data_IF_692575992026
#
_entry.id   IF_692575992026
#
_cell.length_a   1.000
_cell.length_b   1.000
_cell.length_c   1.000
_cell.angle_alpha   90.00
_cell.angle_beta   90.00
_cell.angle_gamma   90.00
#
_symmetry.space_group_name_H-M   'P 1'
#
loop_
_entity.id
_entity.type
_entity.pdbx_description
1 polymer ?
#
# COMPACT_ATOMS: atom_id res chain seq x y z
N UNK A 1 9.80 -7.69 -21.26
CA UNK A 1 10.61 -6.14 -21.47
C UNK A 1 9.64 -5.49 -20.46
N UNK A 2 9.21 -5.91 -19.14
CA UNK A 2 8.59 -5.31 -17.65
C UNK A 2 10.05 -5.80 -17.44
N UNK A 3 10.20 -5.00 -16.33
CA UNK A 3 9.47 -4.54 -15.30
C UNK A 3 10.51 -3.36 -14.14
N UNK A 4 10.81 -2.15 -15.13
CA UNK A 4 11.28 -1.60 -14.08
C UNK A 4 10.52 -1.00 -13.07
N UNK A 5 9.92 -0.37 -13.75
CA UNK A 5 8.55 0.37 -13.04
C UNK A 5 7.89 -0.79 -11.74
N UNK A 6 7.76 -1.70 -11.77
CA UNK A 6 7.28 -3.14 -11.03
C UNK A 6 8.07 -2.34 -9.49
N UNK A 7 9.46 -3.32 -9.76
CA UNK A 7 10.24 -2.53 -9.08
C UNK A 7 10.40 -1.42 -8.39
N UNK A 8 10.25 -0.31 -9.59
CA UNK A 8 10.00 1.07 -8.49
C UNK A 8 9.05 1.05 -7.83
N UNK A 9 7.53 0.79 -7.73
CA UNK A 9 6.43 0.97 -6.97
C UNK A 9 6.74 0.01 -6.20
N UNK A 10 7.15 -1.06 -6.37
CA UNK A 10 7.32 -1.95 -5.06
C UNK A 10 8.53 -1.39 -3.89
N UNK A 11 8.95 -1.07 -4.49
CA UNK A 11 10.23 -0.11 -3.45
C UNK A 11 9.40 1.43 -3.16
N UNK A 12 8.68 1.98 -3.57
CA UNK A 12 7.62 3.16 -2.90
C UNK A 12 7.04 2.31 -2.09
N UNK A 13 6.12 1.36 -2.34
CA UNK A 13 5.35 0.74 -1.01
C UNK A 13 6.54 0.30 -0.05
N UNK A 14 7.12 -0.25 0.00
CA UNK A 14 8.52 -0.32 1.00
C UNK A 14 8.45 1.00 1.72
N UNK A 15 8.83 1.83 1.14
CA UNK A 15 9.60 3.19 1.99
C UNK A 15 8.29 3.81 2.59
N UNK A 16 7.14 3.90 1.63
CA UNK A 16 6.14 4.48 2.52
C UNK A 16 5.06 3.81 3.87
N UNK A 17 5.86 2.47 3.83
CA UNK A 17 5.86 1.46 4.70
C UNK A 17 6.35 2.06 6.21
N UNK A 18 7.72 2.07 5.51
CA UNK A 18 8.67 2.61 6.83
C UNK A 18 8.66 4.04 7.31
N UNK A 19 7.90 4.99 6.66
CA UNK A 19 7.95 6.11 7.02
C UNK A 19 6.64 5.74 8.26
N UNK A 20 6.05 4.81 8.29
CA UNK A 20 4.85 4.81 9.04
C UNK A 20 3.61 5.66 9.49
N UNK A 21 3.40 6.20 10.14
CA UNK A 21 2.80 6.92 10.91
C UNK A 21 2.71 8.58 9.93
N UNK A 22 4.52 8.34 9.86
CA UNK A 22 4.27 10.21 8.68
C UNK A 22 4.33 9.95 7.84
N UNK A 23 3.67 8.81 7.23
CA UNK A 23 3.23 8.96 5.82
C UNK A 23 1.65 8.97 5.87
N UNK A 24 1.21 8.67 6.75
CA UNK A 24 -0.37 8.38 6.71
C UNK A 24 -1.51 9.71 6.41
N UNK A 25 -1.26 10.39 5.42
CA UNK A 25 -2.03 11.29 4.37
C UNK A 25 -2.75 10.41 3.69
N UNK A 26 -4.14 10.99 3.44
CA UNK A 26 -5.42 10.24 2.45
C UNK A 26 -5.00 9.94 1.27
N UNK A 27 -3.97 10.72 0.77
CA UNK A 27 -3.78 10.54 -0.94
C UNK A 27 -2.33 9.22 -0.72
N UNK A 28 -1.91 8.97 0.32
CA UNK A 28 -0.56 8.23 0.69
C UNK A 28 -1.72 6.67 0.52
N UNK A 29 -2.48 7.01 1.37
CA UNK A 29 -3.63 5.14 1.80
C UNK A 29 -4.11 5.25 0.65
N UNK A 30 -4.88 6.61 -0.22
CA UNK A 30 -5.19 6.20 -1.18
C UNK A 30 -4.82 5.45 -2.50
N UNK A 31 -3.68 5.67 -2.64
CA UNK A 31 -2.58 5.00 -3.48
C UNK A 31 -2.17 3.69 -3.63
N UNK A 32 -1.69 3.67 -2.09
CA UNK A 32 -1.62 2.22 -1.65
C UNK A 32 -3.01 1.12 -1.75
N UNK A 33 -3.95 1.89 -1.25
CA UNK A 33 -5.20 1.13 -1.34
C UNK A 33 -5.31 0.51 -3.22
N UNK A 34 -5.04 1.42 -4.08
CA UNK A 34 -5.50 1.49 -5.24
C UNK A 34 -4.37 0.37 -6.06
N UNK A 35 -2.81 0.45 -5.44
CA UNK A 35 -1.85 -0.55 -5.62
C UNK A 35 -2.25 -1.82 -5.06
N UNK A 36 -3.19 -2.09 -4.44
CA UNK A 36 -3.81 -3.64 -4.19
C UNK A 36 -4.02 -4.19 -5.03
N UNK A 37 -4.96 -3.68 -6.03
CA UNK A 37 -5.42 -3.96 -7.14
C UNK A 37 -4.32 -5.11 -8.25
N UNK A 38 -3.26 -4.44 -8.03
CA UNK A 38 -2.11 -5.12 -8.95
C UNK A 38 -1.29 -6.20 -8.41
N UNK A 39 -1.50 -6.79 -8.97
CA UNK A 39 -1.37 -8.87 -8.62
C UNK A 39 0.32 -8.66 -7.75
N UNK A 40 0.81 -8.06 -8.57
CA UNK A 40 2.74 -7.86 -8.10
C UNK A 40 3.29 -7.08 -7.53
N UNK A 41 2.91 -5.83 -6.82
CA UNK A 41 2.52 -5.19 -5.79
C UNK A 41 1.49 -5.23 -4.49
N UNK A 42 0.34 -6.30 -4.43
CA UNK A 42 -0.65 -6.21 -3.86
C UNK A 42 0.12 -6.23 -2.45
N UNK A 43 1.31 -6.93 -2.04
CA UNK A 43 1.68 -7.87 -1.10
C UNK A 43 2.46 -6.62 -0.09
N UNK A 44 3.33 -5.35 -0.98
CA UNK A 44 3.87 -4.58 -0.33
C UNK A 44 2.98 -2.82 -0.43
N UNK A 45 1.78 -3.06 -0.84
CA UNK A 45 1.05 -2.29 -0.91
C UNK A 45 0.28 -2.89 0.54
N UNK A 46 -0.11 -3.59 0.80
CA UNK A 46 -0.69 -4.11 2.40
C UNK A 46 0.11 -4.21 3.37
N UNK A 47 1.30 -4.51 3.45
CA UNK A 47 2.49 -3.90 4.00
C UNK A 47 2.46 -3.06 5.07
N UNK A 48 2.91 -2.22 3.56
CA UNK A 48 2.80 -0.45 3.40
C UNK A 48 1.81 0.41 4.51
N UNK A 49 0.29 -0.19 4.20
CA UNK A 49 -1.00 0.06 4.45
C UNK A 49 -0.98 -0.19 6.22
N UNK A 50 -0.11 -1.79 7.05
CA UNK A 50 -0.57 -2.34 8.20
C UNK A 50 0.51 -1.32 8.96
N UNK A 51 1.88 -0.63 8.32
CA UNK A 51 2.94 0.01 8.85
C UNK A 51 2.75 1.35 9.10
N UNK A 52 1.57 1.86 8.37
CA UNK A 52 1.71 3.25 7.93
C UNK A 52 0.30 3.69 9.10
N UNK A 53 -0.43 2.86 9.52
CA UNK A 53 -0.94 2.99 10.89
C UNK A 53 -2.82 1.97 11.19
N UNK A 54 -2.44 1.73 12.84
CA UNK A 54 -3.82 0.84 13.10
C UNK A 54 -4.85 1.36 12.51
N UNK A 55 -4.98 2.65 12.36
CA UNK A 55 -6.56 3.35 11.78
C UNK A 55 -7.20 3.00 10.23
N UNK A 56 -6.52 2.76 9.45
CA UNK A 56 -6.61 2.09 8.40
C UNK A 56 -7.87 0.63 8.64
N UNK A 57 -7.34 -0.01 9.72
CA UNK A 57 -7.97 -1.31 9.96
C UNK A 57 -9.52 -1.59 8.78
N UNK A 58 -9.86 0.24 9.54
CA UNK A 58 -11.33 -0.19 8.91
C UNK A 58 -11.56 -0.11 7.17
N UNK A 59 -10.71 0.50 6.78
CA UNK A 59 -10.93 0.71 5.44
C UNK A 59 -10.13 -0.38 4.49
N UNK A 60 -9.03 -1.29 5.19
CA UNK A 60 -8.61 -2.24 4.58
C UNK A 60 -9.34 -3.39 4.83
N UNK A 61 -10.37 -3.62 5.97
CA UNK A 61 -10.93 -4.61 5.98
C UNK A 61 -12.48 -4.56 4.96
N UNK A 62 -13.01 -3.74 4.66
CA UNK A 62 -13.97 -3.09 3.47
C UNK A 62 -13.17 -3.37 2.01
N UNK A 63 -11.84 -3.08 1.69
CA UNK A 63 -11.43 -3.93 0.70
C UNK A 63 -11.03 -5.28 0.72
N UNK A 64 -11.00 -5.95 1.57
CA UNK A 64 -10.10 -6.77 1.68
C UNK A 64 -11.77 -8.11 1.33
N UNK A 65 -12.81 -7.68 1.88
CA UNK A 65 -14.05 -8.44 2.10
C UNK A 65 -14.45 -7.91 0.89
N UNK A 66 -14.55 -7.37 0.10
CA UNK A 66 -15.00 -6.75 -1.18
C UNK A 66 -14.22 -6.93 -2.51
N UNK A 67 -12.81 -7.59 -2.32
CA UNK A 67 -12.01 -8.09 -3.22
C UNK A 67 -12.10 -8.96 -3.58
#
# INVERSE_FOLDING_TARGET
>A
MGDKTFGDRSKVCETLGTMGKKAATNEVISALIFAMGDTEIRWNACAALVNIGEKVVTTVIDILINA
#
